data_IF_462465710642
#
_entry.id   IF_462465710642
#
_cell.length_a   1.000
_cell.length_b   1.000
_cell.length_c   1.000
_cell.angle_alpha   90.00
_cell.angle_beta   90.00
_cell.angle_gamma   90.00
#
_symmetry.space_group_name_H-M   'P 1'
#
loop_
_entity.id
_entity.type
_entity.pdbx_description
1 polymer ?
#
# COMPACT_ATOMS: atom_id res chain seq x y z
N UNK A 1 3.23 7.05 27.68
CA UNK A 1 2.58 6.45 26.58
C UNK A 1 2.42 4.64 27.50
N UNK A 2 1.43 4.36 27.03
CA UNK A 2 1.28 2.71 27.16
C UNK A 2 1.90 1.87 26.25
N UNK A 3 3.02 1.13 26.67
CA UNK A 3 3.42 -0.13 25.83
C UNK A 3 2.88 -1.09 25.63
N UNK A 4 3.00 -1.94 24.67
CA UNK A 4 2.32 -3.31 25.02
C UNK A 4 3.74 -4.68 24.88
N UNK A 5 3.65 -5.51 25.47
CA UNK A 5 4.22 -6.20 26.16
C UNK A 5 4.92 -7.45 24.77
N UNK A 6 6.05 -7.42 24.23
CA UNK A 6 5.81 -8.69 23.02
C UNK A 6 7.62 -9.45 23.23
N UNK A 7 7.23 -10.59 23.97
CA UNK A 7 7.98 -11.55 24.31
C UNK A 7 8.74 -12.44 23.24
N UNK A 8 7.97 -12.23 21.92
CA UNK A 8 8.65 -12.66 21.31
C UNK A 8 9.83 -12.05 20.33
N UNK A 9 10.48 -12.65 19.04
CA UNK A 9 11.25 -12.07 17.97
C UNK A 9 10.58 -11.63 16.88
N UNK A 10 11.63 -10.50 16.74
CA UNK A 10 10.59 -9.94 15.10
C UNK A 10 11.98 -10.27 14.47
N UNK A 11 11.72 -10.73 12.57
CA UNK A 11 12.21 -10.46 11.76
C UNK A 11 11.77 -9.71 10.99
N UNK A 12 13.02 -8.30 10.17
CA UNK A 12 12.57 -7.26 9.75
C UNK A 12 13.04 -7.76 8.22
N UNK A 13 12.23 -7.96 7.45
CA UNK A 13 12.56 -8.25 5.87
C UNK A 13 12.55 -6.79 5.17
N UNK A 14 13.90 -6.61 5.04
CA UNK A 14 13.70 -5.16 3.81
C UNK A 14 14.03 -3.73 4.89
N UNK A 15 15.12 -3.02 4.92
CA UNK A 15 15.45 -1.97 5.30
C UNK A 15 15.76 -0.68 4.89
N UNK A 16 14.50 -0.48 3.67
CA UNK A 16 14.67 1.12 3.03
C UNK A 16 13.73 1.70 4.06
N UNK A 17 13.19 2.87 3.44
CA UNK A 17 12.51 3.94 4.49
C UNK A 17 11.70 3.50 5.14
N UNK A 18 10.36 2.56 4.98
CA UNK A 18 9.83 1.94 5.82
C UNK A 18 10.45 1.26 6.92
N UNK A 19 11.28 0.20 6.45
CA UNK A 19 11.54 -0.63 7.77
C UNK A 19 12.97 0.55 8.65
N UNK A 20 13.51 1.12 7.97
CA UNK A 20 14.30 2.52 9.18
C UNK A 20 13.10 2.69 9.85
N UNK A 21 12.28 3.72 9.04
CA UNK A 21 10.99 4.34 9.72
C UNK A 21 10.27 3.68 11.02
N UNK A 22 9.79 2.11 11.00
CA UNK A 22 9.15 1.60 11.91
C UNK A 22 9.71 1.09 13.09
N UNK A 23 11.28 0.96 12.85
CA UNK A 23 12.03 0.45 13.69
C UNK A 23 11.76 1.39 15.11
N UNK A 24 12.16 2.57 15.09
CA UNK A 24 12.00 3.23 16.33
C UNK A 24 10.19 3.56 17.27
N UNK A 25 9.21 3.64 15.88
CA UNK A 25 8.44 3.20 16.40
C UNK A 25 7.93 1.39 17.02
N UNK A 26 8.29 0.62 16.74
CA UNK A 26 8.33 -0.62 17.31
C UNK A 26 9.25 -0.72 18.75
N UNK A 27 10.13 -0.02 18.95
CA UNK A 27 11.25 0.36 20.01
C UNK A 27 10.22 1.51 21.04
N UNK A 28 9.49 2.23 20.71
CA UNK A 28 9.08 3.30 21.69
C UNK A 28 7.86 1.94 21.98
N UNK A 29 6.73 1.66 21.15
CA UNK A 29 5.64 1.15 21.57
C UNK A 29 5.42 -0.10 21.98
N UNK A 30 6.36 -1.03 21.56
CA UNK A 30 6.96 -2.44 22.18
C UNK A 30 7.61 -2.54 23.39
N UNK A 31 7.41 -3.14 24.68
CA UNK A 31 8.47 -4.03 25.42
C UNK A 31 9.43 -4.85 24.98
N UNK A 32 9.95 -4.46 23.89
CA UNK A 32 11.01 -5.76 23.41
C UNK A 32 12.46 -5.01 23.43
N UNK A 33 13.41 -5.82 23.60
CA UNK A 33 14.77 -5.18 23.65
C UNK A 33 15.31 -5.84 21.79
N UNK A 34 16.56 -5.00 21.89
CA UNK A 34 17.30 -4.90 20.39
C UNK A 34 18.02 -5.82 19.73
N UNK A 35 17.94 -7.31 20.61
CA UNK A 35 18.44 -8.36 20.73
C UNK A 35 17.72 -9.45 20.54
N UNK A 36 15.82 -9.06 19.76
CA UNK A 36 14.83 -9.91 19.92
C UNK A 36 14.38 -9.00 18.01
N UNK A 37 15.25 -8.42 18.48
CA UNK A 37 15.14 -7.66 16.37
C UNK A 37 15.89 -7.88 15.56
N UNK A 38 16.09 -8.77 14.38
CA UNK A 38 16.76 -8.82 13.26
C UNK A 38 16.54 -8.43 12.17
N UNK A 39 17.04 -7.53 11.36
CA UNK A 39 16.97 -6.96 9.89
C UNK A 39 17.99 -8.22 8.82
N UNK A 40 17.09 -8.34 8.28
CA UNK A 40 17.41 -9.52 7.01
C UNK A 40 17.22 -8.06 5.78
N UNK A 41 18.25 -7.67 4.63
CA UNK A 41 17.72 -7.08 3.28
C UNK A 41 18.81 -7.25 2.49
N UNK A 42 18.93 -6.86 1.16
CA UNK A 42 19.54 -7.68 0.04
C UNK A 42 20.69 -6.34 -0.68
N UNK A 43 21.08 -5.41 0.53
CA UNK A 43 21.95 -4.05 0.58
C UNK A 43 21.89 -3.49 1.68
N UNK A 44 22.64 -2.24 2.01
CA UNK A 44 23.70 -1.93 2.75
C UNK A 44 23.12 -0.63 3.31
N UNK A 45 21.85 -0.23 2.91
CA UNK A 45 20.98 1.16 3.43
C UNK A 45 20.11 0.48 4.82
N UNK A 46 20.56 1.69 5.24
CA UNK A 46 20.21 1.40 6.86
C UNK A 46 20.85 0.94 7.29
N UNK A 47 21.67 0.35 7.28
CA UNK A 47 23.08 0.23 8.74
C UNK A 47 22.92 0.86 9.37
N UNK A 48 23.53 1.71 9.46
CA UNK A 48 23.59 3.16 10.08
C UNK A 48 22.59 3.31 11.01
N UNK A 49 21.28 3.27 10.51
CA UNK A 49 20.07 3.07 11.62
C UNK A 49 20.42 1.94 12.24
N UNK A 50 20.49 0.76 11.61
CA UNK A 50 20.39 -0.70 12.64
C UNK A 50 21.79 -0.16 13.96
N UNK A 51 22.61 0.28 13.29
CA UNK A 51 23.23 0.40 14.40
C UNK A 51 23.21 1.23 15.46
N UNK A 52 22.42 2.24 15.33
CA UNK A 52 21.93 3.70 16.42
C UNK A 52 20.87 3.20 17.07
N UNK A 53 19.95 1.98 17.01
CA UNK A 53 19.19 1.44 17.55
C UNK A 53 19.73 -0.47 18.24
N UNK A 54 21.30 -0.75 17.84
CA UNK A 54 21.83 -1.72 18.35
C UNK A 54 21.22 -3.01 18.30
N UNK A 55 20.63 -3.24 16.61
CA UNK A 55 19.82 -4.03 15.71
C UNK A 55 20.95 -4.94 15.23
N UNK A 56 20.62 -6.27 15.03
CA UNK A 56 21.56 -7.10 13.86
C UNK A 56 20.82 -6.66 12.79
N UNK A 57 21.41 -6.48 12.06
CA UNK A 57 21.87 -6.30 10.66
C UNK A 57 22.52 -7.41 9.64
N UNK A 58 21.67 -7.73 8.87
CA UNK A 58 22.53 -8.59 8.15
C UNK A 58 22.06 -8.53 6.58
N UNK A 59 23.06 -8.57 5.60
CA UNK A 59 22.70 -8.23 4.22
C UNK A 59 22.59 -10.04 3.65
N UNK A 60 22.19 -10.37 3.43
CA UNK A 60 21.47 -11.90 2.98
C UNK A 60 19.99 -11.82 2.26
N UNK A 61 20.02 -11.82 0.72
CA UNK A 61 18.47 -11.19 0.23
C UNK A 61 18.35 -12.51 0.06
N UNK A 62 16.43 -12.38 -0.23
CA UNK A 62 15.94 -13.51 0.13
C UNK A 62 15.55 -13.82 -1.40
N UNK A 63 15.70 -14.77 -1.83
CA UNK A 63 15.03 -15.77 -2.66
C UNK A 63 14.88 -16.75 -2.79
N UNK A 64 13.60 -17.12 -3.76
CA UNK A 64 13.22 -18.76 -3.67
C UNK A 64 13.92 -19.65 -3.05
N UNK A 65 15.33 -19.83 -3.74
CA UNK A 65 15.43 -21.10 -3.02
C UNK A 65 15.91 -21.06 -1.46
N UNK A 66 16.45 -20.06 -1.00
CA UNK A 66 16.56 -20.06 0.25
C UNK A 66 16.05 -19.10 1.50
N UNK A 67 14.72 -18.54 1.17
CA UNK A 67 14.14 -17.60 2.42
C UNK A 67 13.42 -18.35 3.30
N UNK A 68 13.15 -19.85 3.09
CA UNK A 68 13.00 -20.62 4.42
C UNK A 68 14.39 -20.87 5.02
N UNK A 69 15.24 -21.31 4.67
CA UNK A 69 16.53 -21.70 5.31
C UNK A 69 16.76 -20.31 6.42
N UNK A 70 16.87 -19.12 5.22
CA UNK A 70 17.20 -17.09 6.64
C UNK A 70 15.68 -17.04 7.25
N UNK A 71 14.72 -17.25 7.18
CA UNK A 71 13.52 -17.35 7.91
C UNK A 71 13.68 -18.40 9.01
N UNK A 72 13.73 -19.52 8.82
CA UNK A 72 14.00 -20.24 9.98
C UNK A 72 15.28 -20.31 11.28
N UNK A 73 15.88 -19.65 10.29
CA UNK A 73 17.29 -19.14 10.94
C UNK A 73 17.33 -18.01 12.29
N UNK A 74 16.36 -17.61 12.21
CA UNK A 74 15.95 -16.67 12.89
C UNK A 74 15.12 -16.10 14.17
N UNK A 75 13.66 -16.99 13.49
CA UNK A 75 12.44 -16.94 13.69
C UNK A 75 11.70 -18.27 14.16
N UNK A 76 10.88 -18.67 14.91
CA UNK A 76 9.82 -19.86 14.85
C UNK A 76 8.27 -19.18 15.17
N UNK A 77 7.91 -20.25 16.09
CA UNK A 77 6.17 -20.45 16.43
C UNK A 77 6.22 -19.10 17.21
N UNK A 78 5.39 -18.05 17.26
CA UNK A 78 4.84 -17.19 17.82
C UNK A 78 5.75 -15.66 17.58
N UNK A 79 6.40 -16.13 16.49
CA UNK A 79 7.05 -15.04 16.34
C UNK A 79 6.74 -14.07 15.28
N UNK A 80 7.35 -13.05 15.22
CA UNK A 80 6.67 -12.24 14.07
C UNK A 80 7.58 -11.72 12.97
N UNK A 81 7.40 -12.13 11.50
CA UNK A 81 7.96 -11.54 10.06
C UNK A 81 6.87 -10.20 10.00
N UNK A 82 7.73 -9.50 9.72
CA UNK A 82 7.67 -7.92 9.28
C UNK A 82 8.32 -7.69 7.80
N UNK A 83 7.79 -7.66 6.70
CA UNK A 83 7.87 -7.35 5.59
C UNK A 83 7.78 -6.28 4.69
N UNK A 84 9.02 -5.38 4.91
CA UNK A 84 8.77 -4.18 4.16
C UNK A 84 9.59 -3.76 3.26
N UNK A 85 10.21 -5.69 2.19
CA UNK A 85 10.96 -5.06 1.46
C UNK A 85 10.64 -5.23 -0.25
N UNK A 86 11.32 -4.97 -1.31
CA UNK A 86 11.09 -5.25 -2.82
C UNK A 86 11.49 -6.52 -3.34
N UNK A 87 11.29 -7.28 -4.46
CA UNK A 87 11.26 -8.45 -5.14
C UNK A 87 11.31 -9.63 -4.14
N UNK A 88 10.72 -9.63 -2.84
CA UNK A 88 10.25 -10.88 -1.99
C UNK A 88 8.96 -11.33 -2.30
N UNK A 89 9.07 -12.43 -2.43
CA UNK A 89 7.30 -12.93 -2.80
C UNK A 89 6.48 -12.66 -1.27
N UNK A 90 5.56 -12.05 -1.14
CA UNK A 90 4.73 -12.29 -0.18
C UNK A 90 3.53 -13.51 -0.28
N UNK A 91 3.42 -13.81 -1.35
CA UNK A 91 2.62 -15.31 -1.18
C UNK A 91 3.56 -16.45 -0.17
N UNK A 92 4.44 -16.33 -0.91
CA UNK A 92 5.81 -17.15 -0.25
C UNK A 92 5.95 -17.35 1.58
N UNK A 93 5.94 -16.38 1.49
CA UNK A 93 6.06 -15.88 3.17
C UNK A 93 5.09 -15.81 4.18
N UNK A 94 4.17 -15.80 3.69
CA UNK A 94 2.49 -15.81 4.20
C UNK A 94 2.26 -17.53 4.43
N UNK A 95 2.80 -17.64 3.44
CA UNK A 95 2.44 -19.34 3.19
C UNK A 95 3.54 -20.03 4.21
N UNK A 96 4.90 -19.54 4.17
CA UNK A 96 5.52 -20.58 5.40
C UNK A 96 5.30 -20.11 6.58
N UNK A 97 4.94 -18.75 6.83
CA UNK A 97 4.47 -18.12 8.38
C UNK A 97 3.36 -18.70 8.81
N UNK A 98 2.93 -19.18 7.69
CA UNK A 98 1.56 -19.94 8.20
C UNK A 98 1.27 -21.37 9.01
N UNK A 99 2.52 -21.86 8.05
CA UNK A 99 2.69 -23.34 7.95
C UNK A 99 3.64 -23.59 9.39
N UNK A 100 4.07 -22.46 9.64
CA UNK A 100 5.40 -22.55 11.00
C UNK A 100 4.84 -21.52 12.27
N UNK A 101 3.64 -21.28 12.58
CA UNK A 101 2.94 -20.32 13.86
C UNK A 101 3.67 -19.11 13.93
N UNK A 102 4.31 -18.71 12.77
CA UNK A 102 4.66 -17.11 12.84
C UNK A 102 3.52 -16.21 12.14
N UNK A 103 3.75 -14.73 12.63
CA UNK A 103 2.80 -13.47 12.54
C UNK A 103 3.25 -13.12 11.50
N UNK A 104 2.42 -12.39 10.59
CA UNK A 104 2.91 -12.13 9.49
C UNK A 104 2.37 -10.60 9.47
N UNK A 105 3.21 -9.49 8.99
CA UNK A 105 2.21 -8.69 8.10
C UNK A 105 3.39 -7.74 6.56
N UNK A 106 2.83 -7.47 5.79
CA UNK A 106 3.71 -6.39 5.05
C UNK A 106 2.21 -5.35 4.37
N UNK A 107 2.84 -4.43 3.91
CA UNK A 107 2.44 -3.27 3.53
C UNK A 107 2.25 -3.43 1.65
N UNK A 108 2.46 -4.73 0.71
CA UNK A 108 2.57 -4.90 -0.47
C UNK A 108 2.37 -6.31 -0.77
N UNK A 109 1.60 -6.45 -2.08
CA UNK A 109 1.84 -8.30 -2.64
C UNK A 109 2.49 -8.06 -3.31
N UNK A 110 4.03 -8.37 -2.80
CA UNK A 110 5.18 -8.44 -3.74
C UNK A 110 5.14 -9.71 -4.11
N UNK A 111 5.76 -10.11 -5.51
CA UNK A 111 6.07 -11.18 -6.29
C UNK A 111 8.28 -11.21 -5.92
N UNK A 112 8.17 -12.65 -6.42
CA UNK A 112 9.51 -12.48 -6.92
C UNK A 112 10.08 -11.70 -8.14
N UNK A 113 11.22 -11.26 -7.72
CA UNK A 113 12.25 -10.52 -8.63
C UNK A 113 12.10 -11.11 -10.20
N UNK A 114 11.48 -10.27 -10.86
CA UNK A 114 11.27 -10.60 -12.53
C UNK A 114 9.91 -10.60 -12.79
N UNK A 115 9.15 -11.16 -11.96
CA UNK A 115 7.91 -11.30 -12.03
C UNK A 115 7.24 -10.09 -13.24
N UNK A 116 7.17 -9.01 -12.48
CA UNK A 116 6.83 -7.54 -13.16
C UNK A 116 7.07 -7.60 -15.01
N UNK A 117 8.04 -8.10 -15.09
CA UNK A 117 8.36 -8.00 -16.57
C UNK A 117 8.45 -9.19 -17.60
N UNK A 118 8.02 -10.65 -17.07
CA UNK A 118 7.82 -11.81 -17.23
C UNK A 118 6.88 -11.86 -18.53
N UNK A 119 7.70 -11.60 -19.73
CA UNK A 119 6.94 -11.43 -20.89
C UNK A 119 6.06 -12.97 -21.09
N UNK A 120 6.04 -14.08 -20.66
CA UNK A 120 5.30 -15.19 -20.37
C UNK A 120 3.76 -14.86 -20.04
N UNK A 121 3.95 -13.83 -19.22
CA UNK A 121 2.86 -13.51 -18.17
C UNK A 121 1.72 -12.61 -19.00
N UNK A 122 0.25 -12.55 -19.04
CA UNK A 122 -0.75 -11.94 -19.44
C UNK A 122 -0.60 -10.58 -19.03
N UNK A 123 -1.18 -9.47 -18.89
CA UNK A 123 -1.30 -8.18 -18.25
C UNK A 123 -2.17 -8.73 -17.06
N UNK A 124 -3.31 -9.12 -17.27
CA UNK A 124 -3.89 -9.98 -16.84
C UNK A 124 -3.58 -10.77 -15.09
N UNK A 125 -2.34 -11.19 -15.67
CA UNK A 125 -1.66 -12.58 -14.45
C UNK A 125 -0.73 -11.17 -13.78
N UNK A 126 -0.14 -10.31 -14.07
CA UNK A 126 0.93 -9.11 -13.86
C UNK A 126 0.20 -8.09 -12.80
N UNK A 127 -1.27 -8.14 -12.91
CA UNK A 127 -1.84 -7.23 -11.66
C UNK A 127 -1.54 -7.97 -10.46
N UNK A 128 -2.13 -6.63 -9.61
CA UNK A 128 -2.11 -6.48 -8.31
C UNK A 128 -3.72 -7.37 -7.86
N UNK A 129 -4.52 -7.07 -8.58
CA UNK A 129 -5.50 -8.34 -8.78
C UNK A 129 -5.22 -9.43 -8.40
N UNK A 130 -4.72 -9.72 -9.30
CA UNK A 130 -3.80 -11.62 -9.35
C UNK A 130 -2.87 -11.88 -8.21
N UNK A 131 -1.82 -10.83 -8.09
CA UNK A 131 -1.48 -11.23 -6.82
C UNK A 131 -1.85 -11.25 -5.66
N UNK A 132 -3.03 -10.36 -5.81
CA UNK A 132 -4.16 -10.36 -3.90
C UNK A 132 -5.24 -12.03 -4.08
N UNK A 133 -5.16 -12.25 -5.50
CA UNK A 133 -6.47 -13.82 -5.66
C UNK A 133 -5.45 -14.75 -4.87
N UNK A 134 -3.90 -14.98 -5.11
CA UNK A 134 -3.12 -15.82 -5.20
C UNK A 134 -2.99 -15.82 -3.30
N UNK A 135 -2.95 -14.69 -2.99
CA UNK A 135 -2.60 -14.79 -1.36
C UNK A 135 -3.87 -15.12 -0.87
N UNK A 136 -4.91 -14.68 -1.32
CA UNK A 136 -6.68 -14.90 -0.77
C UNK A 136 -6.65 -16.04 -0.82
N UNK A 137 -6.09 -16.73 -1.98
CA UNK A 137 -6.17 -18.66 -2.37
C UNK A 137 -5.49 -19.34 -0.96
N UNK A 138 -4.20 -18.81 -0.04
CA UNK A 138 -3.36 -19.30 0.90
C UNK A 138 -4.92 -19.87 2.04
N UNK A 139 -5.60 -18.77 2.26
CA UNK A 139 -6.86 -19.52 3.36
C UNK A 139 -7.46 -20.80 3.32
N UNK A 140 -7.36 -21.01 2.11
CA UNK A 140 -8.04 -22.92 1.81
C UNK A 140 -6.49 -23.75 2.12
N UNK A 141 -5.43 -23.33 2.89
CA UNK A 141 -4.12 -24.41 2.95
C UNK A 141 -4.64 -25.01 4.11
N UNK A 142 -4.08 -26.75 3.97
CA UNK A 142 -4.36 -27.28 4.99
C UNK A 142 -3.27 -27.37 5.75
N UNK A 143 -3.42 -27.04 6.73
CA UNK A 143 -2.74 -26.71 8.06
C UNK A 143 -2.84 -27.41 9.15
N UNK A 144 -2.22 -27.76 9.85
CA UNK A 144 -1.60 -28.62 11.00
C UNK A 144 -1.66 -26.81 12.33
N UNK A 145 -2.74 -27.12 13.05
CA UNK A 145 -3.21 -26.38 14.35
C UNK A 145 -3.60 -25.28 14.14
N UNK A 146 -3.49 -24.38 14.33
CA UNK A 146 -4.80 -23.25 14.57
C UNK A 146 -3.41 -22.12 13.04
N UNK A 147 -4.41 -21.49 13.01
CA UNK A 147 -3.72 -20.41 11.42
C UNK A 147 -3.42 -19.68 12.04
N UNK A 148 -2.11 -18.97 12.08
CA UNK A 148 -1.52 -17.89 12.97
C UNK A 148 -2.00 -16.29 11.78
N UNK A 149 -2.21 -14.86 12.71
CA UNK A 149 -2.56 -13.72 11.52
C UNK A 149 -1.84 -13.83 10.47
N UNK A 150 -2.12 -13.35 9.39
CA UNK A 150 -1.47 -12.50 8.83
C UNK A 150 -1.87 -11.01 7.91
N UNK A 151 -1.42 -10.03 8.09
CA UNK A 151 -2.35 -8.68 8.01
C UNK A 151 -1.14 -8.28 6.60
N UNK A 152 -2.08 -8.20 5.47
CA UNK A 152 -1.75 -8.25 4.15
C UNK A 152 -1.96 -6.91 3.89
N UNK A 153 -0.81 -6.01 3.07
CA UNK A 153 -1.30 -4.72 2.47
C UNK A 153 -1.50 -3.93 3.85
N UNK A 154 -1.03 -3.49 4.54
CA UNK A 154 -0.94 -2.63 5.25
C UNK A 154 -0.03 -1.42 6.29
N UNK A 155 0.15 -0.63 5.21
CA UNK A 155 1.03 0.33 5.16
C UNK A 155 -0.24 1.64 5.04
N UNK A 156 0.14 2.45 4.82
CA UNK A 156 -0.84 3.77 4.32
C UNK A 156 -2.03 3.55 3.35
N UNK A 157 -1.77 3.35 2.26
CA UNK A 157 -2.48 3.41 1.03
C UNK A 157 -1.90 1.73 -0.09
N UNK A 158 -1.96 0.48 0.67
CA UNK A 158 -3.01 -0.09 1.17
C UNK A 158 -2.75 0.09 2.45
N UNK A 159 -4.08 0.05 3.12
CA UNK A 159 -3.89 -0.04 4.79
C UNK A 159 -4.92 0.95 5.08
N UNK A 160 -4.35 1.98 5.80
CA UNK A 160 -4.57 3.14 6.84
C UNK A 160 -6.15 3.98 5.90
N UNK A 161 -6.42 4.09 4.89
CA UNK A 161 -7.17 4.37 3.69
C UNK A 161 -8.47 3.63 4.03
N UNK A 162 -7.96 2.17 4.04
CA UNK A 162 -9.43 1.13 4.65
C UNK A 162 -10.19 1.22 5.78
N UNK A 163 -8.98 2.40 6.70
CA UNK A 163 -9.95 2.57 7.92
C UNK A 163 -10.95 4.23 7.75
N UNK A 164 -10.21 4.82 6.84
CA UNK A 164 -10.72 5.77 6.66
C UNK A 164 -12.25 6.23 5.73
N UNK A 165 -11.88 5.19 4.91
CA UNK A 165 -13.27 4.64 4.41
C UNK A 165 -14.44 4.47 5.42
N UNK A 166 -13.82 3.58 6.23
CA UNK A 166 -15.16 3.26 7.39
C UNK A 166 -15.52 4.66 8.26
N UNK A 167 -14.68 5.41 8.51
CA UNK A 167 -14.96 6.37 9.43
C UNK A 167 -15.61 7.52 8.81
N UNK A 168 -14.95 8.07 7.29
CA UNK A 168 -15.90 8.35 6.27
C UNK A 168 -17.68 8.14 6.52
N UNK A 169 -17.35 6.69 5.45
CA UNK A 169 -19.14 6.21 5.97
C UNK A 169 -19.69 6.73 7.56
N UNK A 170 -19.23 6.24 8.20
CA UNK A 170 -20.20 7.22 9.32
C UNK A 170 -19.95 8.26 9.10
N UNK A 171 -18.87 9.02 9.23
CA UNK A 171 -19.30 10.50 9.01
C UNK A 171 -20.13 11.51 8.30
N UNK A 172 -20.17 10.50 6.83
CA UNK A 172 -21.23 10.77 5.94
C UNK A 172 -23.05 10.18 6.48
N UNK A 173 -22.94 9.49 6.53
CA UNK A 173 -24.48 8.95 7.51
C UNK A 173 -24.70 10.05 8.70
N UNK A 174 -23.61 10.35 9.76
CA UNK A 174 -24.24 11.21 10.66
C UNK A 174 -24.88 12.49 10.24
N UNK A 175 -23.91 12.84 8.98
CA UNK A 175 -23.60 14.29 8.25
C UNK A 175 -25.38 14.22 7.77
N UNK A 176 -25.65 13.44 6.63
CA UNK A 176 -27.18 13.26 6.67
C UNK A 176 -27.79 12.78 7.42
N UNK A 177 -28.14 12.83 8.45
CA UNK A 177 -29.10 12.44 9.68
C UNK A 177 -29.74 11.02 10.14
N UNK A 178 -28.40 10.42 9.27
CA UNK A 178 -28.79 8.59 9.42
C UNK A 178 -28.63 8.25 11.11
N UNK A 179 -29.03 7.63 11.57
CA UNK A 179 -29.27 6.85 12.95
C UNK A 179 -28.76 5.30 12.57
N UNK A 180 -26.73 5.30 12.61
CA UNK A 180 -26.38 4.03 12.32
C UNK A 180 -25.70 3.67 13.19
N UNK A 181 -25.90 2.39 13.90
CA UNK A 181 -24.94 1.61 14.58
C UNK A 181 -23.54 1.15 13.73
N UNK A 182 -22.72 1.63 14.52
CA UNK A 182 -21.25 0.87 13.63
C UNK A 182 -21.40 -0.33 13.21
N UNK A 183 -21.13 -0.16 11.50
CA UNK A 183 -21.37 -1.91 11.15
C UNK A 183 -20.37 -2.72 12.05
N UNK A 184 -20.85 -4.06 12.46
CA UNK A 184 -19.49 -5.42 12.60
C UNK A 184 -19.56 -5.92 11.24
N UNK A 185 -20.21 -6.26 10.46
CA UNK A 185 -19.79 -7.14 9.14
C UNK A 185 -19.53 -6.61 8.04
N UNK A 186 -19.03 -7.34 7.20
CA UNK A 186 -18.29 -6.80 6.10
C UNK A 186 -20.00 -6.03 5.00
N UNK A 187 -21.23 -7.49 5.08
CA UNK A 187 -22.04 -6.69 4.35
C UNK A 187 -22.96 -5.66 5.10
N UNK A 188 -23.14 -5.63 6.34
CA UNK A 188 -23.08 -4.25 7.00
C UNK A 188 -22.66 -2.76 6.45
N UNK A 189 -21.16 -2.78 6.41
CA UNK A 189 -20.25 -1.79 5.54
C UNK A 189 -20.83 -1.67 4.32
N UNK A 190 -20.79 -3.03 3.69
CA UNK A 190 -21.38 -2.37 2.26
C UNK A 190 -22.63 -2.04 1.87
N UNK A 191 -23.33 -2.44 2.91
CA UNK A 191 -25.07 -2.06 2.95
C UNK A 191 -25.48 -0.10 2.91
N UNK A 192 -24.35 0.08 4.00
CA UNK A 192 -24.27 1.26 4.20
C UNK A 192 -23.70 2.09 3.31
N UNK A 193 -22.76 1.84 2.87
CA UNK A 193 -22.27 2.52 1.43
C UNK A 193 -23.01 2.46 0.19
N UNK A 194 -24.08 1.78 0.06
CA UNK A 194 -25.12 1.56 -1.16
C UNK A 194 -25.96 2.29 -0.72
N UNK A 195 -26.63 2.70 1.22
CA UNK A 195 -27.23 3.62 1.11
C UNK A 195 -27.33 4.38 1.48
N UNK A 196 -25.72 4.90 1.35
CA UNK A 196 -25.31 6.41 1.39
C UNK A 196 -25.38 6.53 -0.25
N UNK A 197 -25.45 6.18 -1.22
CA UNK A 197 -25.25 6.34 -2.53
C UNK A 197 -23.98 6.87 -3.05
N UNK A 198 -22.91 6.28 -2.19
CA UNK A 198 -21.57 5.89 -2.47
C UNK A 198 -21.40 5.28 -3.85
N UNK A 199 -21.09 6.08 -4.87
CA UNK A 199 -20.28 5.60 -6.19
C UNK A 199 -19.00 5.59 -6.82
N UNK A 200 -18.23 6.53 -6.47
CA UNK A 200 -16.71 6.23 -6.58
C UNK A 200 -16.12 6.68 -5.11
N UNK A 201 -15.18 6.05 -5.31
CA UNK A 201 -14.14 5.90 -4.05
C UNK A 201 -12.73 6.56 -4.84
N UNK A 202 -11.92 7.72 -4.43
CA UNK A 202 -10.46 7.48 -5.17
C UNK A 202 -9.66 7.94 -3.61
N UNK A 203 -8.52 6.92 -4.14
CA UNK A 203 -7.53 7.24 -2.82
C UNK A 203 -7.08 8.37 -3.41
N UNK A 204 -7.52 9.20 -2.69
CA UNK A 204 -7.11 10.75 -3.08
C UNK A 204 -5.91 10.96 -2.47
N UNK A 205 -4.77 11.84 -3.38
CA UNK A 205 -3.51 12.08 -2.59
C UNK A 205 -2.63 13.00 -2.99
N UNK A 206 -2.50 13.94 -2.47
CA UNK A 206 -1.02 14.77 -3.28
C UNK A 206 0.01 14.82 -2.17
N UNK A 207 1.24 14.53 -2.34
CA UNK A 207 2.56 15.15 -2.03
C UNK A 207 2.73 16.72 -2.34
N UNK A 208 3.22 16.94 -1.83
CA UNK A 208 3.72 18.47 -1.40
C UNK A 208 5.07 19.03 -1.04
N UNK A 209 5.71 17.54 -0.39
CA UNK A 209 7.02 17.57 -0.04
C UNK A 209 8.09 17.61 -1.02
N UNK A 210 9.20 18.63 -1.23
CA UNK A 210 9.77 19.53 -2.17
C UNK A 210 11.70 19.07 -1.63
N UNK A 211 12.42 19.74 -2.59
CA UNK A 211 13.74 19.60 -2.31
C UNK A 211 14.38 20.53 -3.21
N UNK A 212 15.11 21.55 -2.26
CA UNK A 212 15.71 22.43 -3.17
C UNK A 212 17.01 21.93 -3.88
N UNK A 213 17.16 20.87 -3.89
CA UNK A 213 17.69 20.72 -5.45
C UNK A 213 16.31 20.03 -6.59
N UNK A 214 16.73 20.65 -7.87
CA UNK A 214 15.46 20.73 -9.14
C UNK A 214 16.19 19.13 -9.70
N UNK A 215 15.20 18.73 -9.81
CA UNK A 215 15.22 17.12 -10.31
C UNK A 215 16.37 17.56 -11.74
N UNK A 216 16.85 16.38 -12.56
CA UNK A 216 17.97 16.29 -13.36
C UNK A 216 17.65 15.61 -15.00
N UNK A 217 17.93 15.35 -15.63
CA UNK A 217 17.51 15.06 -16.69
C UNK A 217 17.80 13.41 -16.49
N UNK A 218 17.36 12.49 -16.81
CA UNK A 218 17.75 11.03 -16.33
C UNK A 218 17.78 10.98 -15.06
N UNK A 219 17.64 11.33 -13.43
CA UNK A 219 17.66 10.92 -12.67
C UNK A 219 15.57 11.20 -12.23
N UNK A 220 15.46 9.44 -11.92
CA UNK A 220 14.29 9.59 -11.17
C UNK A 220 14.29 10.00 -9.43
N UNK A 221 13.27 11.21 -8.99
CA UNK A 221 13.39 11.42 -8.18
C UNK A 221 12.03 11.29 -7.55
N UNK A 222 11.71 10.74 -6.22
CA UNK A 222 10.44 10.72 -5.13
C UNK A 222 10.59 10.34 -3.46
N UNK A 223 9.48 10.44 -2.40
CA UNK A 223 9.54 10.46 -1.41
C UNK A 223 9.09 9.10 -0.73
N UNK A 224 9.18 8.20 -1.48
CA UNK A 224 9.78 7.02 -1.25
C UNK A 224 9.99 5.77 -2.16
N UNK A 225 9.81 4.78 -2.16
CA UNK A 225 10.32 3.13 -2.85
C UNK A 225 10.54 3.79 -4.32
N UNK A 226 11.81 4.58 -5.28
CA UNK A 226 11.75 4.27 -6.57
C UNK A 226 11.68 3.49 -7.26
N UNK A 227 12.09 2.46 -7.27
CA UNK A 227 11.87 0.91 -7.94
C UNK A 227 10.67 0.71 -7.49
N UNK A 228 9.69 0.44 -6.68
CA UNK A 228 8.58 0.09 -6.25
C UNK A 228 7.24 0.92 -6.65
N UNK A 229 7.36 2.27 -7.34
CA UNK A 229 6.81 3.04 -7.65
C UNK A 229 6.74 3.12 -9.06
N UNK A 230 7.92 2.74 -10.09
CA UNK A 230 8.30 2.96 -10.90
C UNK A 230 7.94 1.03 -11.56
N UNK A 231 7.63 0.28 -10.95
CA UNK A 231 7.04 -0.88 -11.17
C UNK A 231 5.51 -1.21 -10.96
N UNK A 232 5.42 -0.37 -9.77
CA UNK A 232 3.88 -0.46 -10.16
C UNK A 232 3.21 0.74 -11.14
N UNK A 233 3.51 1.50 -11.37
CA UNK A 233 4.01 2.59 -12.59
C UNK A 233 3.58 1.72 -14.02
N UNK A 234 4.21 0.83 -13.86
CA UNK A 234 4.49 0.23 -15.31
C UNK A 234 4.00 -1.28 -15.67
N UNK A 235 2.83 -1.54 -14.11
CA UNK A 235 1.88 -2.00 -14.51
C UNK A 235 0.51 -1.83 -14.90
N UNK A 236 -0.53 -2.54 -15.09
CA UNK A 236 -1.90 -2.16 -15.98
C UNK A 236 -2.26 -1.10 -15.04
N UNK A 237 -3.17 -0.27 -15.75
CA UNK A 237 -4.11 0.38 -14.86
C UNK A 237 -5.16 0.16 -13.87
N UNK A 238 -5.34 -0.20 -13.01
CA UNK A 238 -6.24 -1.23 -11.93
C UNK A 238 -6.96 -0.19 -11.53
N UNK A 239 -8.52 -0.77 -11.78
CA UNK A 239 -9.51 -0.05 -11.18
C UNK A 239 -10.66 -0.66 -10.21
N UNK A 240 -11.13 -0.96 -8.66
CA UNK A 240 -12.50 -1.58 -9.04
C UNK A 240 -13.43 -1.13 -9.09
N UNK A 241 -14.14 -2.18 -10.02
CA UNK A 241 -15.21 -1.47 -10.81
C UNK A 241 -16.79 -1.52 -10.17
N UNK A 242 -17.10 0.02 -10.36
CA UNK A 242 -18.66 0.15 -9.90
C UNK A 242 -19.42 -0.04 -10.64
N UNK A 243 -21.03 -0.61 -9.99
CA UNK A 243 -22.36 -0.95 -10.65
C UNK A 243 -22.83 0.10 -11.20
N UNK A 244 -22.38 0.83 -11.10
CA UNK A 244 -22.95 2.84 -11.62
C UNK A 244 -22.43 2.69 -12.92
N UNK A 245 -21.13 2.46 -13.15
CA UNK A 245 -20.39 2.85 -14.60
C UNK A 245 -21.48 1.77 -15.83
N UNK A 246 -21.69 3.06 -17.00
CA UNK A 246 -22.41 2.54 -17.91
C UNK A 246 -21.72 2.01 -19.33
N UNK A 247 -20.44 2.26 -18.99
CA UNK A 247 -19.47 1.92 -20.33
C UNK A 247 -18.34 1.69 -19.54
N UNK A 248 -17.61 0.85 -19.84
CA UNK A 248 -16.18 0.33 -19.75
C UNK A 248 -15.22 1.13 -20.96
N UNK A 249 -14.19 1.49 -20.27
CA UNK A 249 -13.16 2.41 -20.92
C UNK A 249 -12.62 1.51 -21.94
N UNK A 250 -11.84 2.20 -23.46
CA UNK A 250 -11.95 1.68 -24.49
C UNK A 250 -10.64 0.30 -24.52
N UNK A 251 -9.81 0.89 -23.78
CA UNK A 251 -9.13 -0.74 -23.86
C UNK A 251 -9.09 -1.77 -22.06
N UNK A 252 -10.38 -1.30 -21.70
CA UNK A 252 -10.61 -2.01 -20.30
C UNK A 252 -11.11 -3.48 -20.59
N UNK A 253 -10.07 -4.12 -19.94
CA UNK A 253 -10.27 -5.69 -19.35
C UNK A 253 -10.85 -5.91 -18.57
N UNK A 254 -11.90 -7.27 -18.16
CA UNK A 254 -11.97 -7.84 -17.13
C UNK A 254 -11.15 -9.13 -16.76
N UNK A 255 -11.05 -9.50 -15.65
CA UNK A 255 -10.68 -10.63 -15.24
C UNK A 255 -11.50 -11.97 -15.47
N UNK A 256 -10.66 -12.80 -16.31
CA UNK A 256 -11.62 -14.31 -16.14
C UNK A 256 -11.58 -15.15 -14.71
N UNK A 257 -10.58 -14.79 -13.73
CA UNK A 257 -10.68 -15.80 -12.19
C UNK A 257 -10.90 -14.45 -11.29
N UNK A 258 -10.99 -15.06 -10.29
CA UNK A 258 -11.29 -14.18 -8.94
C UNK A 258 -12.30 -13.75 -8.18
N UNK A 259 -12.35 -12.90 -7.51
CA UNK A 259 -13.80 -12.03 -7.01
C UNK A 259 -14.55 -11.04 -7.86
N UNK A 260 -13.78 -10.69 -9.22
CA UNK A 260 -14.66 -10.30 -9.95
C UNK A 260 -15.36 -8.89 -9.85
N UNK A 261 -14.04 -7.98 -9.07
CA UNK A 261 -14.28 -6.92 -8.40
C UNK A 261 -13.13 -5.82 -9.17
N UNK A 262 -12.58 -5.81 -10.05
CA UNK A 262 -11.70 -5.22 -10.87
C UNK A 262 -11.78 -5.16 -12.52
N UNK A 263 -11.64 -4.30 -13.43
CA UNK A 263 -11.02 -4.39 -14.32
C UNK A 263 -9.47 -3.41 -13.95
N UNK A 264 -8.82 -4.01 -15.56
CA UNK A 264 -7.50 -3.47 -16.09
C UNK A 264 -7.61 -2.36 -17.33
N UNK A 265 -7.05 -1.62 -17.23
CA UNK A 265 -6.25 -1.31 -18.80
C UNK A 265 -5.26 -1.37 -19.42
N UNK A 266 -5.59 -2.01 -20.24
CA UNK A 266 -4.37 -2.45 -21.43
C UNK A 266 -3.30 -0.75 -21.92
N UNK A 267 -2.91 -0.17 -20.74
CA UNK A 267 -1.98 0.77 -20.21
C UNK A 267 -1.28 0.68 -19.08
N UNK A 268 -0.19 1.08 -18.79
CA UNK A 268 0.89 1.07 -17.93
C UNK A 268 0.11 2.44 -16.90
N UNK A 269 0.11 2.22 -15.79
CA UNK A 269 -0.55 3.13 -14.34
C UNK A 269 0.53 4.63 -14.93
N UNK A 270 1.52 4.97 -14.92
CA UNK A 270 2.49 6.19 -15.20
C UNK A 270 1.66 6.76 -16.62
N UNK A 271 1.04 6.27 -17.64
CA UNK A 271 0.21 6.64 -18.51
C UNK A 271 -1.14 6.97 -18.64
N UNK A 272 -1.48 6.58 -17.28
CA UNK A 272 -3.35 6.38 -17.39
C UNK A 272 -3.43 8.29 -16.02
N UNK A 273 -3.82 8.83 -17.04
CA UNK A 273 -4.56 10.14 -15.68
C UNK A 273 -5.88 10.50 -15.65
N UNK A 274 -5.93 10.26 -14.62
CA UNK A 274 -7.99 10.98 -13.49
C UNK A 274 -7.54 12.43 -13.75
N UNK A 275 -8.97 12.91 -13.42
CA UNK A 275 -9.16 14.06 -12.55
C UNK A 275 -9.50 13.46 -11.29
N UNK A 276 -9.33 14.24 -10.43
CA UNK A 276 -9.45 14.20 -9.09
C UNK A 276 -9.34 15.28 -8.07
N UNK A 277 -9.17 14.80 -6.83
CA UNK A 277 -9.40 16.52 -5.96
C UNK A 277 -9.05 16.01 -4.58
N UNK A 278 -8.40 16.60 -3.98
CA UNK A 278 -8.08 17.01 -2.40
C UNK A 278 -7.74 18.32 -1.82
N UNK A 279 -7.93 18.25 -0.77
CA UNK A 279 -8.63 20.03 0.21
C UNK A 279 -7.17 20.70 -0.64
N UNK A 280 -5.78 20.63 -0.37
CA UNK A 280 -5.20 21.21 -0.95
C UNK A 280 -4.83 21.70 -2.30
N UNK A 281 -5.16 20.34 -3.02
CA UNK A 281 -4.78 20.59 -4.52
C UNK A 281 -5.91 21.31 -5.05
N UNK A 282 -7.14 21.53 -4.78
CA UNK A 282 -8.58 21.55 -4.96
C UNK A 282 -8.46 20.09 -6.07
N UNK A 283 -8.83 20.36 -7.55
CA UNK A 283 -8.75 20.15 -8.66
C UNK A 283 -7.63 19.56 -9.02
N UNK A 284 -7.45 18.30 -9.38
CA UNK A 284 -5.83 17.76 -9.83
C UNK A 284 -6.10 16.70 -11.23
N UNK A 285 -5.08 16.75 -11.71
CA UNK A 285 -4.67 15.43 -12.44
C UNK A 285 -3.97 15.08 -11.26
N UNK A 286 -4.59 13.33 -11.73
CA UNK A 286 -3.12 11.91 -10.90
C UNK A 286 -3.30 11.23 -11.73
N UNK A 287 -2.22 10.00 -11.24
CA UNK A 287 -2.58 8.90 -11.97
C UNK A 287 -3.33 7.60 -11.26
N UNK A 288 -3.70 7.10 -12.04
CA UNK A 288 -4.20 5.78 -11.87
C UNK A 288 -3.25 4.73 -11.57
N UNK A 289 -2.46 4.64 -10.97
CA UNK A 289 -1.41 3.39 -10.77
C UNK A 289 -1.94 2.15 -9.44
N UNK A 290 -1.75 1.38 -10.09
CA UNK A 290 -2.22 0.31 -9.42
C UNK A 290 -2.08 0.20 -8.00
N UNK A 291 -3.05 -0.65 -7.11
CA UNK A 291 -2.83 -0.62 -5.91
C UNK A 291 -4.06 -1.60 -5.33
N UNK A 292 -3.37 -2.32 -4.46
CA UNK A 292 -4.22 -3.61 -3.70
C UNK A 292 -5.48 -3.24 -3.23
N UNK A 293 -5.44 -2.16 -2.59
CA UNK A 293 -6.78 -1.51 -2.14
C UNK A 293 -7.78 -0.75 -3.06
N UNK A 294 -7.51 -0.41 -4.13
CA UNK A 294 -8.57 -0.43 -5.20
C UNK A 294 -9.39 -1.26 -5.67
N UNK A 295 -8.87 -2.89 -5.35
CA UNK A 295 -9.80 -3.96 -5.61
C UNK A 295 -9.97 -4.20 -4.72
N UNK A 296 -9.56 -4.24 -3.14
CA UNK A 296 -9.86 -4.92 -1.84
C UNK A 296 -11.32 -4.58 -1.17
N UNK A 297 -11.01 -2.60 -1.38
CA UNK A 297 -12.18 -2.00 -1.15
C UNK A 297 -13.40 -2.33 -1.68
N UNK A 298 -13.42 -1.95 -3.28
CA UNK A 298 -14.41 -2.36 -4.24
C UNK A 298 -14.95 -3.88 -3.51
N UNK A 299 -13.97 -4.93 -3.58
CA UNK A 299 -14.41 -6.21 -2.96
C UNK A 299 -15.43 -6.25 -1.42
N UNK A 300 -14.98 -5.50 -0.42
CA UNK A 300 -15.08 -5.75 0.38
C UNK A 300 -16.62 -4.79 0.63
N UNK A 301 -16.79 -3.73 -0.10
CA UNK A 301 -18.20 -3.07 -0.26
C UNK A 301 -18.84 -3.62 -1.64
N UNK A 302 -18.56 -4.73 -2.00
CA UNK A 302 -19.70 -5.29 -2.40
C UNK A 302 -21.22 -5.68 -1.92
N UNK A 303 -22.47 -5.39 -2.31
CA UNK A 303 -23.54 -6.04 -1.62
C UNK A 303 -23.80 -6.89 -3.11
N UNK A 304 -24.19 -7.88 -2.69
CA UNK A 304 -25.08 -9.15 -3.36
C UNK A 304 -26.28 -9.37 -3.03
N UNK A 305 -27.35 -9.71 -3.93
CA UNK A 305 -28.54 -10.27 -3.75
C UNK A 305 -28.76 -11.58 -4.49
N UNK A 306 -28.63 -12.66 -3.59
CA UNK A 306 -28.36 -14.19 -3.62
C UNK A 306 -26.79 -13.81 -4.90
N UNK A 307 -26.87 -14.69 -5.91
CA UNK A 307 -25.87 -14.57 -6.85
C UNK A 307 -25.34 -13.23 -8.09
N UNK A 308 -26.45 -11.90 -7.37
CA UNK A 308 -26.03 -10.80 -8.31
C UNK A 308 -25.50 -9.76 -7.50
N UNK A 309 -24.77 -9.25 -8.32
CA UNK A 309 -24.17 -8.15 -7.60
C UNK A 309 -24.77 -7.04 -8.08
N UNK A 310 -25.83 -6.36 -6.99
CA UNK A 310 -26.68 -5.02 -6.56
C UNK A 310 -25.80 -4.33 -6.92
N UNK A 311 -24.44 -4.42 -5.88
CA UNK A 311 -24.06 -2.87 -5.55
C UNK A 311 -22.25 -3.04 -5.16
N UNK A 312 -21.73 -1.85 -5.89
CA UNK A 312 -20.26 -1.97 -5.72
C UNK A 312 -19.67 -0.46 -6.33
N UNK A 313 -18.91 0.21 -5.37
CA UNK A 313 -18.33 1.37 -5.51
C UNK A 313 -16.66 1.38 -6.70
N UNK A 314 -16.73 2.00 -7.64
CA UNK A 314 -15.79 1.75 -8.35
C UNK A 314 -14.37 2.39 -7.34
N UNK A 315 -13.28 2.13 -6.90
CA UNK A 315 -11.95 2.36 -6.35
C UNK A 315 -11.12 2.57 -6.74
N UNK A 316 -10.30 3.57 -7.02
CA UNK A 316 -8.67 3.57 -7.36
C UNK A 316 -8.02 4.55 -7.07
N UNK A 317 -6.85 4.52 -7.50
CA UNK A 317 -5.76 5.10 -6.79
C UNK A 317 -5.91 6.60 -7.76
N UNK A 318 -5.87 8.21 -6.92
CA UNK A 318 -5.91 9.05 -7.85
C UNK A 318 -4.33 9.59 -6.93
N UNK A 319 -3.48 9.06 -7.70
CA UNK A 319 -1.97 9.69 -6.79
C UNK A 319 -1.45 10.60 -7.43
N UNK A 320 -1.44 12.28 -7.03
CA UNK A 320 -0.10 12.82 -7.45
C UNK A 320 0.64 13.47 -6.02
N UNK A 321 1.89 12.77 -6.94
CA UNK A 321 3.09 12.41 -5.93
C UNK A 321 3.95 14.11 -6.08
N UNK A 322 4.90 14.05 -5.90
CA UNK A 322 5.94 15.22 -5.68
C UNK A 322 6.29 15.67 -6.67
N UNK A 323 6.34 17.30 -6.69
CA UNK A 323 6.65 17.85 -8.10
C UNK A 323 7.99 16.62 -8.87
N UNK A 324 8.80 16.51 -8.47
CA UNK A 324 10.20 15.91 -8.46
C UNK A 324 10.02 14.61 -9.42
N UNK A 325 8.55 13.74 -8.90
CA UNK A 325 7.92 12.24 -8.83
C UNK A 325 7.63 12.63 -10.22
N UNK A 326 6.55 13.83 -10.27
CA UNK A 326 5.65 14.26 -11.26
C UNK A 326 6.26 14.64 -12.82
N UNK A 327 7.68 15.21 -12.55
CA UNK A 327 8.64 15.23 -13.68
C UNK A 327 9.49 13.84 -14.13
N UNK A 328 9.80 12.72 -13.41
CA UNK A 328 9.61 11.41 -13.00
C UNK A 328 9.15 10.78 -14.02
N UNK A 329 8.01 10.65 -13.49
CA UNK A 329 7.29 9.89 -14.89
C UNK A 329 6.88 10.47 -16.43
N UNK A 330 6.84 11.79 -16.34
CA UNK A 330 6.76 12.14 -17.70
C UNK A 330 8.16 11.71 -18.26
N UNK A 331 9.46 11.99 -17.57
CA UNK A 331 10.01 11.25 -18.61
C UNK A 331 10.61 9.87 -18.57
N UNK A 332 9.97 9.16 -17.71
CA UNK A 332 9.82 7.62 -17.60
C UNK A 332 8.67 7.08 -18.66
N UNK A 333 7.30 7.93 -18.90
CA UNK A 333 6.60 8.03 -19.93
C UNK A 333 6.75 8.23 -21.60
N UNK A 334 7.88 9.18 -21.38
CA UNK A 334 8.73 9.66 -22.89
C UNK A 334 9.83 9.04 -22.99
N UNK A 335 10.39 7.65 -22.14
CA UNK A 335 11.29 6.78 -22.32
C UNK A 335 10.48 5.44 -22.43
N UNK A 336 9.36 5.29 -23.12
CA UNK A 336 8.79 4.43 -23.04
C UNK A 336 8.87 3.34 -21.79
N UNK A 337 8.58 3.68 -20.55
CA UNK A 337 8.53 2.86 -19.37
C UNK A 337 10.38 2.50 -19.43
N UNK A 338 11.25 3.02 -19.66
CA UNK A 338 12.45 2.68 -19.14
C UNK A 338 12.90 3.66 -17.96
N UNK A 339 13.07 3.00 -16.90
CA UNK A 339 13.18 3.73 -15.85
C UNK A 339 14.83 4.65 -15.97
N UNK A 340 15.20 5.51 -15.05
CA UNK A 340 16.36 6.76 -14.60
C UNK A 340 17.45 5.85 -14.75
N UNK A 341 18.61 6.10 -15.11
CA UNK A 341 19.36 5.63 -14.63
C UNK A 341 19.67 6.03 -13.33
N UNK A 342 19.98 7.37 -13.25
CA UNK A 342 19.78 7.64 -11.15
C UNK A 342 19.18 7.73 -10.77
N UNK A 343 18.77 7.78 -9.54
CA UNK A 343 17.70 7.82 -8.58
C UNK A 343 17.92 8.87 -6.85
N UNK A 344 17.38 9.41 -6.67
CA UNK A 344 17.32 10.34 -5.51
C UNK A 344 15.82 9.64 -4.43
N UNK A 345 16.20 9.60 -3.67
CA UNK A 345 15.27 9.93 -2.80
C UNK A 345 15.44 10.98 -1.87
N UNK A 346 14.11 11.64 -1.71
CA UNK A 346 14.01 12.73 -1.16
C UNK A 346 13.57 12.62 0.11
N UNK A 347 14.29 13.19 1.70
CA UNK A 347 13.84 13.09 2.67
C UNK A 347 14.58 13.56 3.69
N UNK A 348 16.23 13.88 4.21
CA UNK A 348 16.39 14.90 5.13
C UNK A 348 16.41 16.60 4.19
N UNK A 349 16.35 16.60 3.16
CA UNK A 349 16.26 17.97 2.41
C UNK A 349 14.87 17.87 1.69
N UNK A 350 13.97 17.72 2.38
CA UNK A 350 12.40 18.14 2.11
C UNK A 350 12.48 19.78 2.72
N UNK A 351 12.49 20.46 2.13
CA UNK A 351 11.77 22.07 2.56
C UNK A 351 10.75 22.08 3.22
N UNK A 352 11.11 22.86 4.76
CA UNK A 352 10.12 22.53 5.45
C UNK A 352 8.62 23.32 5.04
N UNK A 353 7.39 22.70 5.28
CA UNK A 353 6.00 22.93 5.03
C UNK A 353 5.54 21.94 4.09
N UNK A 354 6.33 21.32 3.32
CA UNK A 354 6.01 19.93 2.64
C UNK A 354 5.11 19.18 3.49
N UNK A 355 3.88 18.96 2.96
CA UNK A 355 2.96 17.80 3.56
C UNK A 355 2.43 16.78 2.32
N UNK A 356 2.21 15.64 3.13
CA UNK A 356 1.72 14.28 2.23
C UNK A 356 0.03 14.65 2.48
N UNK A 357 -0.62 14.62 1.63
CA UNK A 357 -2.35 14.73 1.93
C UNK A 357 -2.62 13.32 1.55
N UNK A 358 -3.07 12.06 2.04
CA UNK A 358 -3.66 11.01 2.23
C UNK A 358 -4.75 11.26 2.32
N UNK A 359 -6.01 10.99 1.63
CA UNK A 359 -6.89 10.24 2.30
C UNK A 359 -8.02 9.48 0.73
N UNK A 360 -9.18 9.23 1.49
CA UNK A 360 -10.35 9.08 0.58
C UNK A 360 -11.03 9.80 0.04
N UNK A 361 -11.77 10.12 -0.96
CA UNK A 361 -12.58 10.75 -1.92
C UNK A 361 -13.68 10.13 -2.02
N UNK A 362 -15.29 9.76 -1.40
CA UNK A 362 -16.04 9.43 -1.68
C UNK A 362 -16.89 10.18 -2.17
N UNK A 363 -18.08 9.43 -3.75
CA UNK A 363 -18.36 10.15 -4.74
C UNK A 363 -19.77 9.85 -5.00
N UNK A 364 -21.05 10.82 -5.50
CA UNK A 364 -22.46 10.58 -5.47
C UNK A 364 -23.06 10.34 -4.39
N UNK A 365 -22.80 10.50 -3.43
CA UNK A 365 -23.98 10.67 -2.53
C UNK A 365 -24.26 12.26 -2.36
N UNK A 366 -25.22 12.27 -1.89
CA UNK A 366 -26.13 13.60 -1.53
C UNK A 366 -25.89 14.88 -1.45
N UNK A 367 -24.61 14.88 -0.70
CA UNK A 367 -23.63 15.92 -0.48
C UNK A 367 -22.56 15.89 -1.02
N UNK A 368 -23.11 15.65 -2.46
CA UNK A 368 -21.58 15.84 -3.59
C UNK A 368 -20.30 14.94 -3.60
N UNK A 369 -19.13 15.63 -2.83
CA UNK A 369 -18.05 14.89 -2.55
C UNK A 369 -17.75 15.02 -0.98
N UNK A 370 -16.89 13.55 -0.40
CA UNK A 370 -16.33 14.45 0.73
C UNK A 370 -14.87 13.30 0.69
N UNK A 371 -14.05 14.26 1.39
CA UNK A 371 -12.50 13.84 1.23
C UNK A 371 -12.43 13.66 2.89
N UNK A 372 -11.65 12.52 3.23
CA UNK A 372 -11.72 12.40 4.64
C UNK A 372 -10.11 11.65 4.86
N UNK A 373 -8.94 12.29 5.43
CA UNK A 373 -7.17 11.45 5.34
C UNK A 373 -6.86 12.14 6.24
N UNK A 374 -5.47 12.33 5.96
CA UNK A 374 -4.17 13.01 6.77
C UNK A 374 -3.80 14.28 5.98
N UNK A 375 -3.23 14.92 6.50
CA UNK A 375 -2.32 15.86 6.27
C UNK A 375 -1.00 16.50 6.58
N UNK A 376 -0.21 15.45 6.85
CA UNK A 376 1.02 15.13 7.56
C UNK A 376 1.64 16.21 7.22
N UNK A 377 2.51 16.81 7.83
CA UNK A 377 4.09 17.83 7.45
C UNK A 377 4.82 17.03 7.51
N UNK A 378 6.08 17.48 6.99
CA UNK A 378 7.48 16.95 7.32
C UNK A 378 7.76 17.57 8.61
N UNK A 379 7.75 19.12 8.95
CA UNK A 379 7.73 19.31 10.21
C UNK A 379 7.40 18.50 11.26
N UNK A 380 6.09 18.42 10.90
CA UNK A 380 5.37 16.98 12.33
C UNK A 380 5.91 15.95 12.33
N UNK A 381 5.90 15.18 10.83
CA UNK A 381 6.82 13.78 11.22
C UNK A 381 8.52 14.32 11.70
N UNK A 382 9.57 14.76 11.47
CA UNK A 382 10.43 15.33 11.70
C UNK A 382 10.45 15.39 13.51
N UNK A 383 9.59 15.66 13.80
CA UNK A 383 9.12 16.57 15.21
C UNK A 383 8.89 15.43 16.09
N UNK A 384 8.02 14.39 15.69
CA UNK A 384 7.41 12.96 16.47
C UNK A 384 8.21 12.12 16.25
N UNK A 385 8.70 11.10 15.13
CA UNK A 385 9.56 10.16 14.63
C UNK A 385 10.74 9.89 14.02
N UNK A 386 11.89 9.95 14.00
CA UNK A 386 13.05 9.95 13.40
C UNK A 386 13.46 8.83 12.42
N UNK A 387 13.95 9.25 10.98
CA UNK A 387 13.95 8.35 9.99
C UNK A 387 12.67 8.31 9.04
N UNK A 388 11.52 9.18 8.98
CA UNK A 388 10.65 9.49 8.41
C UNK A 388 10.23 10.58 7.77
N UNK A 389 10.46 10.91 6.29
CA UNK A 389 9.10 12.04 6.14
C UNK A 389 7.73 11.86 6.39
N UNK A 390 7.12 12.98 5.59
CA UNK A 390 5.62 12.69 6.10
C UNK A 390 5.22 11.74 5.33
N UNK A 391 5.48 11.11 4.08
CA UNK A 391 4.99 9.83 2.99
C UNK A 391 5.35 8.54 4.35
N UNK A 392 6.56 8.15 4.36
CA UNK A 392 7.20 7.14 5.32
C UNK A 392 5.96 7.00 6.61
N UNK A 393 6.09 8.23 7.43
CA UNK A 393 5.48 8.41 8.22
C UNK A 393 4.09 7.77 8.72
N UNK A 394 3.39 7.84 7.60
CA UNK A 394 2.30 7.48 7.41
C UNK A 394 1.95 5.97 7.01
N UNK A 395 2.94 5.52 6.63
CA UNK A 395 2.81 4.23 5.94
C UNK A 395 3.73 3.08 7.85
N UNK A 396 4.53 3.68 8.27
CA UNK A 396 5.01 3.58 9.79
C UNK A 396 4.22 3.23 10.95
N UNK A 397 3.07 4.50 10.84
CA UNK A 397 2.59 4.17 12.30
C UNK A 397 1.71 3.70 11.29
N UNK A 398 0.54 3.04 10.54
CA UNK A 398 -0.12 2.10 9.92
C UNK A 398 0.36 1.10 10.45
N UNK A 399 1.90 0.40 10.28
CA UNK A 399 2.03 -0.77 10.30
C UNK A 399 2.29 -0.86 12.02
#
# INVERSE_FOLDING_TARGET
MERYEFKNKILIVGFGSIGQGVLPLILRHFTITSERITIVTADKRGEDVAREYGVRFIVDPLLPENYKEIVSSYIGPDDFLLNVSVDVSSSALIEYCQRNQILYLDTVMEPWLGFYVDSSLSVSQRSNYALREVALNLRSLSLEGPRPTAVLAHGANPGLVSHFVKQALLNLAADNGMKVEKPKTRDAWAKLAMNLGVKVIHIAERDTQESPVPKKIGEFVNTWSIDGFAAEGSQPSEMGWGTHEKQLPENAKWHDFGCGSAIYLEQPGYATKVRSWTPTSRSQYAWIITHHESISIADYLTVRDDETIVYRPTVHYAYHPCDGAVLSLDELAGNNGVQQKEQRLISEDILPGGVDELGVLLMGHAKGTYWYGSRLSIDEARRVVPHNNATALQVTASI
#
